data_IF_960561585356
#
_entry.id   IF_960561585356
#
_cell.length_a   1.000
_cell.length_b   1.000
_cell.length_c   1.000
_cell.angle_alpha   90.00
_cell.angle_beta   90.00
_cell.angle_gamma   90.00
#
_symmetry.space_group_name_H-M   'P 1'
#
loop_
_entity.id
_entity.type
_entity.pdbx_description
1 polymer ?
#
# COMPACT_ATOMS: atom_id res chain seq x y z
N UNK A 1 -6.74 -22.71 -19.05
CA UNK A 1 -7.79 -21.80 -18.65
C UNK A 1 -6.50 -20.76 -19.21
N UNK A 2 -6.27 -19.59 -19.69
CA UNK A 2 -4.94 -18.36 -20.32
C UNK A 2 -4.53 -17.64 -19.00
N UNK A 3 -3.35 -17.80 -18.77
CA UNK A 3 -2.74 -16.87 -17.56
C UNK A 3 -1.43 -16.10 -18.38
N UNK A 4 -1.40 -14.92 -17.35
CA UNK A 4 -0.28 -13.54 -18.02
C UNK A 4 0.15 -13.58 -16.69
N UNK A 5 1.67 -13.51 -16.46
CA UNK A 5 1.96 -12.44 -15.26
C UNK A 5 2.91 -11.36 -15.95
N UNK A 6 2.29 -10.06 -15.29
CA UNK A 6 3.48 -9.50 -15.41
C UNK A 6 4.09 -9.31 -13.80
N UNK A 7 5.56 -8.98 -13.84
CA UNK A 7 6.49 -8.96 -12.03
C UNK A 7 7.29 -8.06 -12.09
N UNK A 8 8.48 -7.57 -11.32
CA UNK A 8 8.59 -6.78 -11.16
C UNK A 8 10.52 -7.40 -11.50
N UNK A 9 11.14 -6.74 -12.14
CA UNK A 9 12.60 -7.51 -12.59
C UNK A 9 13.64 -7.13 -11.50
N UNK A 10 13.51 -6.13 -10.59
CA UNK A 10 14.97 -5.67 -9.90
C UNK A 10 15.66 -6.68 -9.29
N UNK A 11 14.74 -7.70 -8.52
CA UNK A 11 15.33 -8.86 -7.79
C UNK A 11 16.11 -10.13 -8.59
N UNK A 12 16.16 -9.69 -10.37
CA UNK A 12 16.93 -10.16 -11.23
C UNK A 12 18.16 -9.60 -11.58
N UNK A 13 18.53 -8.18 -11.61
CA UNK A 13 19.79 -7.56 -11.21
C UNK A 13 20.70 -8.21 -10.01
N UNK A 14 22.27 -8.28 -10.30
CA UNK A 14 22.92 -8.48 -9.24
C UNK A 14 22.77 -7.49 -8.02
N UNK A 15 21.83 -7.63 -6.98
CA UNK A 15 21.64 -6.67 -6.02
C UNK A 15 22.78 -6.80 -4.91
N UNK A 16 23.26 -6.24 -4.18
CA UNK A 16 24.14 -6.27 -3.47
C UNK A 16 23.63 -6.62 -2.31
N UNK A 17 22.17 -7.24 -2.66
CA UNK A 17 21.68 -7.78 -1.20
C UNK A 17 20.65 -9.17 -2.15
N UNK A 18 21.52 -10.22 -2.22
CA UNK A 18 20.68 -11.66 -2.21
C UNK A 18 19.02 -11.83 -2.08
N UNK A 19 18.16 -11.69 -2.59
CA UNK A 19 16.77 -11.88 -2.94
C UNK A 19 16.67 -13.19 -1.51
N UNK A 20 15.57 -13.22 -0.80
CA UNK A 20 14.98 -14.00 -0.12
C UNK A 20 15.08 -15.09 -0.61
N UNK A 21 15.62 -16.15 0.44
CA UNK A 21 15.56 -18.13 0.13
C UNK A 21 14.37 -18.28 -0.63
N UNK A 22 13.15 -17.62 -0.20
CA UNK A 22 11.79 -18.55 -1.01
C UNK A 22 11.76 -17.59 -1.70
N UNK A 23 12.13 -16.50 -2.24
CA UNK A 23 11.93 -15.82 -3.20
C UNK A 23 12.61 -16.42 -4.83
N UNK A 24 12.85 -17.28 -5.10
CA UNK A 24 13.89 -17.32 -6.16
C UNK A 24 13.35 -17.07 -7.32
N UNK A 25 13.71 -16.18 -8.38
CA UNK A 25 13.25 -15.07 -9.44
C UNK A 25 13.10 -16.55 -10.58
N UNK A 26 13.71 -17.57 -10.39
CA UNK A 26 14.08 -18.47 -11.23
C UNK A 26 12.65 -19.32 -11.39
N UNK A 27 11.82 -19.48 -10.20
CA UNK A 27 10.36 -19.79 -10.25
C UNK A 27 9.73 -19.17 -11.28
N UNK A 28 9.42 -18.11 -11.88
CA UNK A 28 9.25 -17.29 -12.67
C UNK A 28 9.16 -18.09 -14.17
N UNK A 29 10.42 -18.07 -14.62
CA UNK A 29 10.95 -18.64 -15.59
C UNK A 29 10.62 -20.58 -15.62
N UNK A 30 10.25 -21.35 -14.50
CA UNK A 30 9.79 -22.89 -14.72
C UNK A 30 8.14 -22.49 -14.45
N UNK A 31 7.49 -21.25 -14.93
CA UNK A 31 5.88 -21.00 -15.08
C UNK A 31 5.81 -21.48 -16.85
N UNK A 32 4.83 -22.29 -16.94
CA UNK A 32 4.12 -22.44 -18.58
C UNK A 32 3.53 -21.57 -18.90
N UNK A 33 3.43 -20.23 -18.21
CA UNK A 33 2.47 -19.42 -18.99
C UNK A 33 3.13 -17.61 -19.22
N UNK A 34 2.45 -17.10 -20.12
CA UNK A 34 3.42 -15.94 -20.73
C UNK A 34 3.52 -15.36 -18.99
N UNK A 35 5.23 -14.35 -19.73
CA UNK A 35 5.42 -14.24 -18.14
C UNK A 35 5.99 -12.67 -18.74
N UNK A 36 5.55 -11.47 -18.19
CA UNK A 36 6.35 -9.94 -18.30
C UNK A 36 7.51 -9.57 -17.52
N UNK A 37 8.74 -9.24 -17.38
CA UNK A 37 9.62 -8.56 -16.38
C UNK A 37 9.07 -7.53 -17.08
N UNK A 38 8.88 -6.29 -15.44
CA UNK A 38 8.76 -4.89 -15.45
C UNK A 38 9.68 -4.36 -14.79
N UNK A 39 10.81 -3.49 -15.60
CA UNK A 39 11.86 -2.87 -14.86
C UNK A 39 11.40 -2.05 -13.74
N UNK A 40 11.96 -2.13 -12.86
CA UNK A 40 11.37 -1.28 -11.35
C UNK A 40 12.49 -0.35 -11.09
N UNK A 41 12.83 0.83 -12.11
CA UNK A 41 14.07 1.70 -12.37
C UNK A 41 13.57 2.78 -13.07
N UNK A 42 13.26 4.13 -12.86
CA UNK A 42 13.49 4.21 -11.12
C UNK A 42 12.42 3.69 -10.45
N UNK A 43 11.50 3.72 -10.81
CA UNK A 43 10.29 3.35 -9.78
C UNK A 43 9.58 2.09 -9.88
N UNK A 44 9.32 0.96 -9.03
CA UNK A 44 8.99 -0.31 -8.74
C UNK A 44 7.33 -0.56 -9.65
N UNK A 45 7.48 -1.63 -10.15
CA UNK A 45 5.67 -1.98 -10.31
C UNK A 45 5.52 -3.06 -9.32
N UNK A 46 4.79 -2.45 -8.34
CA UNK A 46 4.76 -2.74 -6.90
C UNK A 46 3.22 -3.27 -6.87
N UNK A 47 2.58 -3.69 -8.01
CA UNK A 47 1.03 -4.17 -7.78
C UNK A 47 1.16 -5.38 -7.24
N UNK A 48 -0.10 -5.57 -6.17
CA UNK A 48 -1.04 -7.04 -6.40
C UNK A 48 -2.01 -7.06 -6.66
N UNK A 49 -2.30 -7.78 -7.73
CA UNK A 49 -3.76 -7.93 -7.53
C UNK A 49 -3.81 -8.98 -9.09
N UNK A 50 -4.95 -9.66 -8.85
CA UNK A 50 -5.31 -10.56 -9.83
C UNK A 50 -6.42 -10.46 -10.23
N UNK A 51 -6.65 -10.29 -11.82
CA UNK A 51 -8.03 -10.80 -12.63
C UNK A 51 -8.47 -12.12 -12.64
N UNK A 52 -9.37 -12.07 -12.40
CA UNK A 52 -9.92 -13.67 -12.39
C UNK A 52 -11.60 -13.36 -13.82
N UNK A 53 -11.16 -13.99 -14.53
CA UNK A 53 -12.12 -14.11 -15.78
C UNK A 53 -12.42 -12.84 -16.50
N UNK A 54 -12.25 -11.76 -16.05
CA UNK A 54 -12.71 -10.36 -16.40
C UNK A 54 -13.91 -10.41 -16.03
N UNK A 55 -14.22 -10.56 -14.58
CA UNK A 55 -15.72 -10.66 -13.72
C UNK A 55 -15.12 -10.74 -12.36
N UNK A 56 -13.53 -10.52 -11.81
CA UNK A 56 -13.35 -10.06 -10.12
C UNK A 56 -12.36 -9.71 -9.97
N UNK A 57 -11.70 -9.19 -9.20
CA UNK A 57 -10.69 -8.52 -8.96
C UNK A 57 -10.07 -9.35 -7.15
N UNK A 58 -8.56 -10.19 -7.15
CA UNK A 58 -8.11 -10.11 -5.58
C UNK A 58 -7.12 -8.69 -6.06
N UNK A 59 -7.24 -8.10 -5.01
CA UNK A 59 -6.45 -6.61 -4.79
C UNK A 59 -6.03 -6.74 -2.82
N UNK A 60 -4.44 -6.23 -2.93
CA UNK A 60 -4.17 -5.84 -1.91
C UNK A 60 -2.29 -5.99 -1.76
N UNK A 61 -2.05 -6.02 -0.34
CA UNK A 61 -1.10 -5.86 0.24
C UNK A 61 0.08 -6.70 -0.25
N UNK A 62 0.02 -8.65 -0.33
CA UNK A 62 0.74 -9.01 0.16
C UNK A 62 1.52 -9.28 -1.37
N UNK A 63 2.56 -9.94 -0.89
CA UNK A 63 3.49 -9.86 -1.93
C UNK A 63 3.19 -12.14 -2.33
N UNK A 64 3.74 -12.34 -3.24
CA UNK A 64 3.31 -13.69 -3.60
C UNK A 64 5.33 -13.94 -2.88
N UNK A 65 5.00 -14.09 -2.10
CA UNK A 65 6.57 -14.90 -1.45
C UNK A 65 6.01 -15.71 -0.02
N UNK A 66 6.84 -16.62 0.29
CA UNK A 66 6.40 -17.37 1.65
C UNK A 66 6.35 -15.94 2.72
N UNK A 67 7.66 -15.41 3.34
CA UNK A 67 7.54 -14.19 3.78
C UNK A 67 5.86 -13.81 4.00
N UNK A 68 5.64 -13.04 2.81
CA UNK A 68 4.30 -12.84 2.93
C UNK A 68 3.02 -13.03 3.63
N UNK A 69 2.98 -14.39 3.28
CA UNK A 69 1.69 -15.12 3.63
C UNK A 69 2.18 -15.88 4.97
N UNK A 70 3.39 -15.51 6.02
CA UNK A 70 3.32 -16.43 6.72
C UNK A 70 3.94 -15.56 7.87
N UNK A 71 4.00 -14.43 7.53
CA UNK A 71 4.99 -13.84 8.84
C UNK A 71 4.43 -12.39 8.69
N UNK A 72 4.14 -11.55 7.80
CA UNK A 72 3.51 -10.50 7.35
C UNK A 72 2.04 -10.07 7.70
N UNK A 73 1.72 -8.82 8.62
CA UNK A 73 0.50 -8.16 8.34
C UNK A 73 0.09 -7.66 6.75
N UNK A 74 -0.98 -8.11 6.75
CA UNK A 74 -1.48 -8.07 5.29
C UNK A 74 -2.76 -8.17 5.07
N UNK A 75 -3.22 -7.14 4.04
CA UNK A 75 -4.85 -7.49 3.77
C UNK A 75 -5.35 -7.79 2.65
N UNK A 76 -5.76 -8.50 2.38
CA UNK A 76 -6.24 -9.00 0.83
C UNK A 76 -7.97 -8.10 0.59
N UNK A 77 -8.59 -7.94 -0.70
CA UNK A 77 -9.98 -8.25 -0.60
C UNK A 77 -10.03 -8.56 -2.18
N UNK A 78 -11.28 -8.89 -2.03
CA UNK A 78 -11.91 -9.49 -3.04
C UNK A 78 -13.17 -8.88 -3.99
N UNK A 79 -13.39 -8.17 -4.89
CA UNK A 79 -14.56 -7.90 -5.50
C UNK A 79 -14.98 -8.44 -6.84
N UNK A 80 -16.37 -9.07 -6.99
CA UNK A 80 -16.85 -9.52 -7.93
C UNK A 80 -17.55 -8.15 -8.66
N UNK A 81 -17.22 -7.70 -9.83
CA UNK A 81 -17.74 -6.85 -10.95
C UNK A 81 -16.30 -6.87 -12.02
N UNK A 82 -17.75 -6.86 -13.13
CA UNK A 82 -16.81 -7.21 -14.71
C UNK A 82 -16.52 -5.20 -14.76
N UNK A 83 -17.24 -4.66 -14.21
CA UNK A 83 -16.86 -3.08 -14.53
C UNK A 83 -15.30 -2.82 -13.62
N UNK A 84 -15.33 -3.10 -12.67
CA UNK A 84 -14.01 -2.84 -11.89
C UNK A 84 -13.18 -4.04 -12.44
N UNK A 85 -12.77 -5.22 -12.69
CA UNK A 85 -12.13 -5.86 -13.47
C UNK A 85 -11.80 -5.34 -14.99
N UNK A 86 -12.82 -4.56 -16.06
CA UNK A 86 -12.05 -3.89 -16.91
C UNK A 86 -11.47 -2.85 -16.42
N UNK A 87 -11.45 -1.92 -15.34
CA UNK A 87 -10.01 -0.99 -15.23
C UNK A 87 -9.07 -1.70 -14.15
N UNK A 88 -8.72 -2.68 -14.31
CA UNK A 88 -7.61 -3.78 -13.45
C UNK A 88 -6.99 -4.13 -14.70
N UNK A 89 -7.94 -4.62 -15.86
CA UNK A 89 -7.17 -4.91 -17.29
C UNK A 89 -6.80 -4.42 -17.85
N UNK A 90 -7.09 -2.89 -17.80
CA UNK A 90 -6.81 -2.10 -18.89
C UNK A 90 -5.03 -1.43 -17.91
N UNK A 91 -5.19 -0.93 -17.04
CA UNK A 91 -4.07 -0.57 -16.12
C UNK A 91 -2.97 -2.01 -16.68
N UNK A 92 -3.04 -3.12 -16.13
CA UNK A 92 -2.75 -4.50 -16.40
C UNK A 92 -2.17 -4.62 -18.26
N UNK A 93 -3.03 -3.96 -19.22
CA UNK A 93 -2.44 -4.04 -20.64
C UNK A 93 -1.84 -2.71 -20.94
N UNK A 94 -1.56 -2.25 -19.66
CA UNK A 94 -0.39 -0.42 -20.24
C UNK A 94 0.98 -1.08 -19.68
N UNK A 95 0.79 -1.87 -18.33
CA UNK A 95 1.96 -2.54 -18.08
C UNK A 95 2.70 -3.71 -19.18
N UNK A 96 2.11 -4.40 -19.40
CA UNK A 96 1.95 -5.40 -20.61
C UNK A 96 2.59 -5.15 -21.71
N UNK A 97 1.92 -3.76 -22.53
CA UNK A 97 2.28 -3.71 -23.32
C UNK A 97 3.42 -2.68 -23.46
N UNK A 98 3.73 -1.66 -22.71
CA UNK A 98 5.07 -0.84 -22.52
C UNK A 98 6.14 -1.68 -21.87
N UNK A 99 5.90 -2.24 -20.81
CA UNK A 99 6.91 -2.37 -19.75
C UNK A 99 7.33 -1.51 -18.91
N UNK A 100 6.93 -0.54 -18.69
CA UNK A 100 7.16 0.96 -18.59
C UNK A 100 6.42 1.64 -17.63
N UNK A 101 6.91 1.76 -16.27
CA UNK A 101 5.86 2.19 -14.85
C UNK A 101 5.38 3.27 -15.29
N UNK A 102 6.22 4.50 -15.91
CA UNK A 102 5.93 6.13 -15.95
C UNK A 102 4.93 5.67 -17.36
N UNK A 103 4.82 4.92 -17.85
CA UNK A 103 3.46 4.60 -18.79
C UNK A 103 2.06 4.59 -18.21
N UNK A 104 2.47 4.26 -16.68
CA UNK A 104 1.05 3.40 -16.80
C UNK A 104 0.57 4.23 -15.89
N UNK A 105 -1.19 3.87 -15.25
CA UNK A 105 -1.67 4.54 -13.92
C UNK A 105 -2.85 5.64 -14.92
N UNK A 106 -2.85 5.30 -15.64
CA UNK A 106 -3.58 6.63 -16.71
C UNK A 106 -5.68 6.34 -16.57
N UNK A 107 -5.91 4.89 -15.89
CA UNK A 107 -6.83 4.61 -16.19
C UNK A 107 -8.05 5.85 -15.23
N UNK A 108 -9.36 6.43 -15.25
CA UNK A 108 -10.08 7.06 -15.04
C UNK A 108 -10.80 6.46 -13.82
N UNK A 109 -10.51 7.14 -12.46
CA UNK A 109 -11.04 6.47 -10.73
C UNK A 109 -12.39 6.89 -10.95
N UNK A 110 -12.93 7.05 -11.96
CA UNK A 110 -14.27 7.08 -11.50
C UNK A 110 -15.52 6.53 -10.90
N UNK A 111 -16.31 6.45 -10.40
CA UNK A 111 -16.80 4.93 -9.71
C UNK A 111 -17.38 4.34 -10.40
N UNK A 112 -17.53 3.18 -9.93
CA UNK A 112 -18.01 2.08 -9.97
C UNK A 112 -19.40 1.52 -8.95
N UNK A 113 -20.09 1.27 -9.14
CA UNK A 113 -21.52 0.76 -8.67
C UNK A 113 -21.23 -0.95 -8.43
N UNK A 114 -20.98 -0.68 -7.51
CA UNK A 114 -20.75 -2.63 -6.78
C UNK A 114 -21.51 -3.25 -5.56
N UNK A 115 -22.91 -3.65 -5.60
CA UNK A 115 -23.77 -4.01 -5.38
C UNK A 115 -24.38 -2.95 -4.46
N UNK A 116 -24.64 -1.65 -4.87
CA UNK A 116 -25.30 -0.35 -4.61
C UNK A 116 -24.21 0.35 -3.68
N UNK A 117 -22.35 -0.24 -3.53
CA UNK A 117 -21.68 0.96 -3.33
C UNK A 117 -21.19 1.15 -3.92
N UNK A 118 -20.46 2.80 -3.99
CA UNK A 118 -19.31 3.29 -4.81
C UNK A 118 -17.62 2.60 -4.87
N UNK A 119 -16.99 2.46 -5.33
CA UNK A 119 -15.76 1.55 -5.65
C UNK A 119 -15.47 2.24 -6.77
N UNK A 120 -13.67 3.22 -6.24
CA UNK A 120 -12.69 3.02 -7.30
C UNK A 120 -11.75 2.89 -7.27
N UNK A 121 -11.34 2.63 -8.33
CA UNK A 121 -10.07 1.91 -8.52
C UNK A 121 -8.88 2.92 -8.95
N UNK A 122 -7.92 3.36 -8.42
CA UNK A 122 -6.54 4.26 -8.50
C UNK A 122 -5.25 3.78 -8.36
N UNK A 123 -4.80 4.47 -9.62
CA UNK A 123 -3.77 3.40 -10.16
C UNK A 123 -2.73 4.49 -10.11
N UNK A 124 -1.20 4.07 -9.42
CA UNK A 124 0.09 5.47 -9.85
C UNK A 124 0.80 4.94 -11.00
N UNK A 125 1.57 5.35 -11.43
CA UNK A 125 2.25 6.76 -10.87
C UNK A 125 0.99 8.07 -11.43
N UNK A 126 0.37 7.93 -12.74
CA UNK A 126 -0.41 8.90 -13.27
C UNK A 126 -1.61 9.53 -12.04
N UNK A 127 -1.98 8.67 -11.38
CA UNK A 127 -2.78 8.86 -10.00
C UNK A 127 -2.53 9.11 -9.19
N UNK A 128 -1.42 8.96 -8.95
CA UNK A 128 -0.06 8.83 -7.07
C UNK A 128 -0.51 10.14 -6.43
N UNK A 129 0.11 11.51 -7.49
CA UNK A 129 -0.24 12.68 -6.01
C UNK A 129 -1.75 12.61 -5.95
N UNK A 130 -2.76 12.20 -7.41
CA UNK A 130 -4.13 12.60 -6.70
C UNK A 130 -4.76 11.73 -5.62
N UNK A 131 -4.41 9.96 -5.94
CA UNK A 131 -4.48 9.58 -5.02
C UNK A 131 -4.12 10.08 -3.33
N UNK A 132 -2.90 10.33 -3.45
CA UNK A 132 -2.43 11.36 -2.00
C UNK A 132 -3.22 11.87 -1.64
N UNK A 133 -3.46 13.01 -1.88
CA UNK A 133 -4.41 14.31 -1.91
C UNK A 133 -5.95 13.80 -1.24
N UNK A 134 -6.76 12.58 -2.55
CA UNK A 134 -7.79 12.05 -2.49
C UNK A 134 -7.69 11.21 -0.63
N UNK A 135 -6.40 10.75 -0.18
CA UNK A 135 -6.71 9.96 0.84
C UNK A 135 -6.49 11.01 2.16
N UNK A 136 -5.54 12.27 1.69
CA UNK A 136 -5.22 13.40 2.44
C UNK A 136 -7.04 13.56 2.88
N UNK A 137 -7.96 14.19 1.64
CA UNK A 137 -8.92 14.78 2.01
C UNK A 137 -9.88 14.33 2.79
N UNK A 138 -9.99 12.32 2.48
CA UNK A 138 -10.85 11.63 3.19
C UNK A 138 -10.56 11.76 5.05
N UNK A 139 -9.18 11.91 5.39
CA UNK A 139 -8.82 11.86 6.61
C UNK A 139 -9.78 13.37 7.36
N UNK A 140 -9.38 14.71 6.33
CA UNK A 140 -9.13 15.78 6.71
C UNK A 140 -10.99 16.27 7.11
N UNK A 141 -11.66 15.15 6.04
CA UNK A 141 -13.14 15.50 6.75
C UNK A 141 -13.58 14.45 7.46
N UNK A 142 -13.30 13.69 7.87
CA UNK A 142 -13.18 12.23 8.68
C UNK A 142 -14.13 13.50 10.01
N UNK A 143 -15.21 12.58 10.68
CA UNK A 143 -15.91 12.76 11.94
C UNK A 143 -15.81 12.06 13.22
N UNK A 144 -15.77 10.96 12.94
CA UNK A 144 -15.97 10.17 13.80
C UNK A 144 -14.33 9.37 14.38
N UNK A 145 -13.94 8.59 12.77
CA UNK A 145 -12.74 7.66 13.27
C UNK A 145 -12.09 7.73 11.97
N UNK A 146 -10.29 7.60 12.53
CA UNK A 146 -9.36 7.42 11.23
C UNK A 146 -8.87 6.05 11.95
N UNK A 147 -8.44 4.67 11.13
CA UNK A 147 -7.39 3.62 11.43
C UNK A 147 -6.70 3.54 10.35
N UNK A 148 -5.54 3.02 10.34
CA UNK A 148 -4.06 3.34 9.75
C UNK A 148 -3.80 1.84 9.98
N UNK A 149 -3.49 1.17 8.93
CA UNK A 149 -2.11 0.18 8.98
C UNK A 149 -1.38 0.17 7.67
N UNK A 150 0.07 1.37 8.05
CA UNK A 150 1.13 1.35 7.02
C UNK A 150 2.53 0.96 7.18
N UNK A 151 2.86 0.55 6.66
CA UNK A 151 4.93 0.51 6.95
C UNK A 151 5.41 1.73 7.20
N UNK A 152 5.00 2.78 6.59
CA UNK A 152 5.47 4.28 6.50
C UNK A 152 4.42 5.05 6.45
N UNK A 153 4.42 6.05 7.05
CA UNK A 153 3.37 7.45 6.74
C UNK A 153 4.60 8.70 6.14
N UNK A 154 4.75 9.06 4.76
CA UNK A 154 5.64 9.60 4.52
C UNK A 154 5.68 10.66 3.47
N UNK A 155 4.22 10.52 2.83
CA UNK A 155 3.61 11.64 1.59
C UNK A 155 2.93 12.53 2.67
N UNK A 156 3.62 13.66 2.13
CA UNK A 156 3.23 14.94 2.38
C UNK A 156 2.23 15.10 2.54
N UNK A 157 1.07 15.29 1.63
CA UNK A 157 -0.44 15.72 1.72
C UNK A 157 -0.99 14.59 3.35
N UNK A 158 -1.01 13.45 3.07
CA UNK A 158 -1.42 12.64 4.14
C UNK A 158 -0.82 12.99 5.37
N UNK A 159 0.55 12.93 5.55
CA UNK A 159 1.23 13.15 7.06
C UNK A 159 0.96 14.51 7.27
N UNK A 160 1.03 15.30 6.30
CA UNK A 160 0.64 16.94 7.12
C UNK A 160 -1.24 17.07 7.40
N UNK A 161 -1.97 16.61 6.83
CA UNK A 161 -3.37 16.43 7.19
C UNK A 161 -3.61 15.32 8.58
N UNK A 162 -2.98 14.40 8.45
CA UNK A 162 -3.03 13.77 9.24
C UNK A 162 -2.25 14.35 11.08
N UNK A 163 -1.26 15.03 10.93
CA UNK A 163 -1.02 15.57 11.84
C UNK A 163 -1.48 16.73 12.23
N UNK A 164 -1.97 17.50 11.34
CA UNK A 164 -3.42 18.69 12.03
C UNK A 164 -4.40 17.65 12.71
N UNK A 165 -5.06 16.65 12.06
CA UNK A 165 -6.36 15.94 12.43
C UNK A 165 -6.50 15.86 13.72
N UNK A 166 -5.02 14.89 14.19
CA UNK A 166 -3.92 14.69 15.48
C UNK A 166 -3.94 15.54 16.61
N UNK A 167 -3.50 16.86 15.83
CA UNK A 167 -3.52 17.85 16.78
C UNK A 167 -4.87 18.44 17.20
N UNK A 168 -5.74 18.46 16.48
CA UNK A 168 -7.15 19.10 16.37
C UNK A 168 -7.81 18.43 17.53
N UNK A 169 -7.39 16.73 17.58
CA UNK A 169 -7.94 15.94 18.87
C UNK A 169 -9.65 15.50 18.54
N UNK A 170 -10.01 15.85 17.34
CA UNK A 170 -11.59 15.88 17.93
C UNK A 170 -12.35 15.01 16.74
N UNK A 171 -11.43 13.41 16.27
CA UNK A 171 -11.45 12.55 15.39
C UNK A 171 -10.91 11.57 16.08
N UNK A 172 -11.08 10.10 16.46
CA UNK A 172 -10.53 9.49 17.00
C UNK A 172 -10.06 8.31 16.27
N UNK A 173 -8.51 8.82 16.43
CA UNK A 173 -7.65 8.66 15.59
C UNK A 173 -6.53 6.71 16.24
N UNK A 174 -5.97 5.97 15.50
CA UNK A 174 -5.63 5.59 15.90
C UNK A 174 -4.54 4.60 14.90
N UNK A 175 -3.89 3.77 15.01
CA UNK A 175 -3.30 2.96 13.98
C UNK A 175 -1.93 2.14 14.06
N UNK A 176 -1.29 1.05 12.75
CA UNK A 176 0.11 0.72 13.44
C UNK A 176 1.09 0.74 12.35
N UNK A 177 2.38 1.20 12.68
CA UNK A 177 3.54 1.15 11.56
C UNK A 177 4.15 -0.11 11.89
N UNK A 178 5.54 0.06 10.85
CA UNK A 178 6.50 -0.80 10.84
C UNK A 178 7.81 -0.04 11.44
N UNK A 179 7.48 -0.19 13.00
CA UNK A 179 8.72 0.52 13.66
C UNK A 179 10.41 0.53 13.22
N UNK A 180 10.63 -0.60 12.64
CA UNK A 180 12.01 -0.40 11.80
C UNK A 180 12.11 0.16 10.66
N UNK A 181 11.21 0.41 10.01
CA UNK A 181 10.74 1.25 8.54
C UNK A 181 10.67 2.58 9.04
N UNK A 182 10.07 2.75 10.15
CA UNK A 182 10.12 4.62 10.66
C UNK A 182 11.17 4.78 10.96
N UNK A 183 12.06 4.61 11.63
CA UNK A 183 13.23 4.25 12.03
C UNK A 183 14.09 4.72 10.94
N UNK A 184 13.92 4.05 9.87
CA UNK A 184 15.19 3.92 8.84
C UNK A 184 14.99 5.15 8.32
N UNK A 185 13.23 5.61 7.66
CA UNK A 185 13.14 7.21 7.27
C UNK A 185 13.44 8.30 8.17
N UNK A 186 13.35 8.28 9.52
CA UNK A 186 13.48 9.46 10.45
C UNK A 186 15.11 9.61 10.47
N UNK A 187 16.04 8.69 9.86
CA UNK A 187 17.25 8.31 9.89
C UNK A 187 18.02 9.13 8.47
N UNK A 188 17.09 8.42 7.55
CA UNK A 188 17.60 9.46 6.53
C UNK A 188 17.12 10.76 6.03
N UNK A 189 15.71 11.09 6.32
CA UNK A 189 15.42 12.53 6.67
C UNK A 189 16.61 13.20 7.13
N UNK A 190 16.96 12.96 8.50
CA UNK A 190 18.11 13.59 9.03
C UNK A 190 19.48 13.45 8.56
N UNK A 191 19.95 12.69 7.71
CA UNK A 191 21.15 12.70 6.99
C UNK A 191 21.10 13.86 5.73
N UNK A 192 19.91 13.42 5.11
CA UNK A 192 19.43 14.40 3.88
C UNK A 192 19.29 16.09 4.15
N UNK A 193 18.93 16.34 5.63
CA UNK A 193 18.18 17.56 5.62
C UNK A 193 17.29 18.30 5.14
N UNK A 194 17.10 17.54 3.96
CA UNK A 194 15.54 17.97 3.24
C UNK A 194 14.09 18.07 3.99
N UNK A 195 14.03 17.32 5.08
CA UNK A 195 12.96 16.82 5.79
C UNK A 195 12.44 17.49 6.55
N UNK A 196 12.72 19.06 7.15
CA UNK A 196 12.53 19.37 8.47
C UNK A 196 11.21 19.54 8.87
N UNK A 197 10.60 19.68 8.09
CA UNK A 197 8.86 19.95 8.44
C UNK A 197 8.44 18.46 8.75
N UNK A 198 8.96 17.40 8.06
CA UNK A 198 8.25 15.93 7.98
C UNK A 198 8.61 14.98 9.57
N UNK A 199 9.53 15.27 9.60
CA UNK A 199 10.47 15.12 11.03
C UNK A 199 9.60 14.83 12.35
N UNK A 200 9.15 16.55 12.55
CA UNK A 200 8.01 16.82 13.79
C UNK A 200 6.73 15.95 13.71
N UNK A 201 6.55 16.60 12.20
CA UNK A 201 5.14 16.13 11.82
C UNK A 201 4.85 14.72 12.53
N UNK A 202 5.46 13.80 12.03
CA UNK A 202 5.92 12.13 11.71
C UNK A 202 5.42 11.69 13.36
N UNK A 203 6.58 11.98 14.22
CA UNK A 203 6.63 12.30 15.72
C UNK A 203 5.20 13.16 16.27
N UNK A 204 4.77 13.95 16.04
CA UNK A 204 3.61 14.35 16.41
C UNK A 204 2.17 13.34 16.17
N UNK A 205 2.23 12.99 14.78
CA UNK A 205 1.25 11.91 14.94
C UNK A 205 1.04 10.65 15.24
N UNK A 206 2.35 10.03 15.11
CA UNK A 206 2.51 8.65 16.41
C UNK A 206 2.68 8.64 17.57
N UNK A 207 2.85 9.57 18.21
CA UNK A 207 3.05 10.05 19.42
C UNK A 207 1.78 10.00 20.48
N UNK A 208 1.05 11.13 19.55
CA UNK A 208 0.03 12.06 20.08
C UNK A 208 -1.37 11.10 19.91
N UNK A 209 -2.02 10.54 19.27
CA UNK A 209 -2.82 9.51 18.68
C UNK A 209 -2.10 7.85 19.28
N UNK A 210 -2.81 7.16 19.25
CA UNK A 210 -2.77 5.51 19.98
C UNK A 210 -1.94 4.96 18.64
N UNK A 211 -0.61 4.94 18.57
CA UNK A 211 -0.15 4.03 17.24
C UNK A 211 0.86 3.25 17.83
N UNK A 212 0.44 2.19 17.67
CA UNK A 212 1.36 0.98 17.87
C UNK A 212 2.13 0.45 17.08
N UNK A 213 3.05 -0.36 16.91
CA UNK A 213 4.45 -0.57 16.04
C UNK A 213 5.37 -2.24 16.27
N UNK A 214 5.04 -2.70 14.94
CA UNK A 214 6.14 -3.76 14.96
C UNK A 214 7.38 -3.44 14.74
N UNK A 215 7.97 -4.43 15.58
CA UNK A 215 9.56 -3.77 15.33
C UNK A 215 10.17 -5.37 14.15
N UNK A 216 9.97 -5.30 13.00
CA UNK A 216 10.71 -5.72 12.17
C UNK A 216 11.56 -6.45 12.16
N UNK A 217 12.34 -7.68 11.58
CA UNK A 217 13.66 -7.58 10.97
C UNK A 217 14.03 -6.51 10.53
N UNK A 218 15.57 -5.66 10.47
CA UNK A 218 16.13 -4.83 9.95
C UNK A 218 16.57 -5.91 8.02
N UNK A 219 16.10 -5.28 7.18
CA UNK A 219 16.42 -5.45 5.66
C UNK A 219 17.89 -5.38 5.49
N UNK A 220 18.31 -7.19 5.11
CA UNK A 220 19.51 -7.03 5.25
C UNK A 220 19.95 -8.52 4.31
N UNK A 221 21.54 -8.88 3.53
CA UNK A 221 20.82 -10.12 3.12
C UNK A 221 20.50 -11.63 3.47
N UNK A 222 20.15 -12.10 3.00
CA UNK A 222 19.31 -13.17 3.46
C UNK A 222 18.26 -13.16 4.85
N UNK A 223 17.76 -12.34 5.32
CA UNK A 223 17.22 -11.93 6.30
C UNK A 223 15.56 -12.15 6.22
N UNK A 224 15.06 -12.28 6.99
CA UNK A 224 13.26 -12.78 7.01
C UNK A 224 12.81 -11.21 7.02
N UNK A 225 11.58 -11.34 6.08
CA UNK A 225 10.91 -10.44 5.77
C UNK A 225 9.47 -10.19 6.96
N UNK A 226 9.33 -10.20 7.76
CA UNK A 226 8.26 -10.09 8.78
C UNK A 226 7.70 -8.87 9.10
N UNK A 227 7.34 -8.10 8.08
CA UNK A 227 7.01 -6.18 8.25
C UNK A 227 5.64 -6.16 8.64
N UNK A 228 5.29 -4.87 9.24
CA UNK A 228 3.81 -4.81 8.96
C UNK A 228 3.45 -4.33 8.08
N UNK A 229 3.00 -4.89 6.97
CA UNK A 229 3.01 -4.68 5.33
C UNK A 229 1.49 -4.25 4.86
N UNK A 230 0.57 -4.38 5.78
CA UNK A 230 -0.91 -3.82 5.56
C UNK A 230 -0.37 -2.69 5.14
N UNK A 231 -1.74 -2.23 3.90
CA UNK A 231 -1.85 -0.84 3.04
C UNK A 231 -3.13 -0.57 3.30
N UNK A 232 -3.54 0.04 4.61
CA UNK A 232 -5.29 0.09 4.67
C UNK A 232 -5.14 1.60 5.37
N UNK A 233 -6.21 2.23 5.28
CA UNK A 233 -6.44 3.91 5.74
C UNK A 233 -7.93 3.33 5.65
N UNK A 234 -8.93 3.83 6.84
CA UNK A 234 -9.76 3.85 7.30
C UNK A 234 -10.71 4.99 7.60
N UNK A 235 -11.37 6.25 7.41
CA UNK A 235 -12.07 7.21 7.49
C UNK A 235 -13.29 7.07 7.34
N UNK A 236 -13.90 7.19 8.60
CA UNK A 236 -15.21 6.85 8.74
C UNK A 236 -15.92 5.79 7.94
N UNK A 237 -16.95 5.82 7.24
CA UNK A 237 -16.67 4.99 6.18
C UNK A 237 -16.63 4.91 5.06
N UNK A 238 -15.30 5.02 4.86
CA UNK A 238 -14.36 4.72 3.56
C UNK A 238 -13.55 4.45 4.13
N UNK A 239 -13.09 3.43 3.09
CA UNK A 239 -11.95 2.13 3.31
C UNK A 239 -10.80 2.26 2.02
N UNK A 240 -9.35 2.84 2.21
CA UNK A 240 -8.49 3.02 0.97
C UNK A 240 -7.86 1.18 1.61
N UNK A 241 -7.78 0.10 0.56
CA UNK A 241 -6.86 -1.16 0.42
C UNK A 241 -6.10 -1.06 -0.75
N UNK A 242 -5.16 -1.19 -0.63
CA UNK A 242 -4.29 -1.88 -1.73
C UNK A 242 -2.92 -2.32 -1.43
N UNK A 243 -1.93 -2.01 -2.82
CA UNK A 243 -0.48 -2.09 -2.87
C UNK A 243 0.18 -0.46 -2.35
N UNK A 244 -0.90 0.57 -2.32
CA UNK A 244 0.01 1.66 -2.17
C UNK A 244 0.34 2.08 -0.23
N UNK A 245 2.07 2.23 -0.23
CA UNK A 245 2.33 2.51 0.62
C UNK A 245 2.23 4.35 0.66
N UNK A 246 2.03 4.79 1.64
CA UNK A 246 1.53 6.32 2.62
C UNK A 246 2.77 7.06 1.90
N UNK A 247 3.51 6.51 1.15
CA UNK A 247 4.91 7.11 1.01
C UNK A 247 4.81 7.85 -0.62
N UNK A 248 6.09 9.22 -0.80
CA UNK A 248 6.29 9.42 -1.93
C UNK A 248 6.47 8.67 -3.11
N UNK A 249 7.14 7.81 -2.66
CA UNK A 249 7.72 6.30 -3.62
C UNK A 249 6.62 5.82 -4.01
N UNK A 250 5.25 5.35 -3.48
CA UNK A 250 3.84 5.06 -3.54
C UNK A 250 3.42 5.93 -4.58
N UNK A 251 3.42 6.85 -4.51
CA UNK A 251 3.04 8.35 -5.64
C UNK A 251 3.09 7.81 -7.12
N UNK A 252 5.11 7.78 -7.14
CA UNK A 252 5.70 7.10 -8.29
C UNK A 252 5.72 5.96 -8.75
N UNK A 253 5.96 4.84 -7.79
CA UNK A 253 5.37 3.49 -8.25
C UNK A 253 4.72 3.26 -9.41
N UNK A 254 4.42 2.05 -9.59
CA UNK A 254 2.99 1.40 -10.27
C UNK A 254 2.18 0.80 -9.10
N UNK A 255 1.29 1.31 -8.31
CA UNK A 255 0.05 0.77 -7.17
C UNK A 255 -0.90 1.18 -7.73
N UNK A 256 -1.81 0.38 -7.15
CA UNK A 256 -3.47 0.13 -7.31
C UNK A 256 -3.87 0.43 -5.57
N UNK A 257 -5.02 0.64 -5.95
CA UNK A 257 -5.83 0.95 -4.33
C UNK A 257 -7.07 0.85 -4.98
N UNK A 258 -7.66 0.38 -3.59
CA UNK A 258 -9.62 0.77 -3.64
C UNK A 258 -9.87 1.24 -2.92
N UNK A 259 -10.66 2.77 -3.24
CA UNK A 259 -11.39 3.00 -2.46
C UNK A 259 -12.94 2.54 -2.33
N UNK A 260 -13.54 2.48 -1.43
CA UNK A 260 -14.82 1.78 -1.15
C UNK A 260 -15.13 2.49 -0.14
N UNK A 261 -16.75 3.03 -0.59
CA UNK A 261 -17.59 3.62 0.20
C UNK A 261 -18.89 3.05 0.91
N UNK A 262 -18.42 2.10 2.28
CA UNK A 262 -19.04 1.00 2.71
C UNK A 262 -18.99 1.20 4.06
N UNK A 263 -20.10 1.52 4.92
CA UNK A 263 -19.63 1.37 6.64
C UNK A 263 -19.71 -0.01 7.09
N UNK A 264 -20.43 -1.31 6.78
CA UNK A 264 -20.01 -2.39 7.41
C UNK A 264 -18.45 -2.94 7.01
N UNK A 265 -17.82 -2.86 5.62
CA UNK A 265 -16.61 -2.55 5.31
C UNK A 265 -15.36 -1.68 6.39
N UNK A 266 -16.11 -0.79 6.25
CA UNK A 266 -15.03 0.11 7.17
C UNK A 266 -15.62 0.01 8.70
N UNK A 267 -15.95 -0.42 9.46
CA UNK A 267 -16.37 -1.48 10.63
C UNK A 267 -15.20 -2.39 10.70
N UNK A 268 -15.41 -3.67 9.43
CA UNK A 268 -14.71 -4.36 9.90
C UNK A 268 -12.77 -4.24 9.52
N UNK A 269 -13.05 -3.17 8.40
CA UNK A 269 -11.20 -3.35 8.33
C UNK A 269 -10.69 -2.35 9.81
N UNK A 270 -11.65 -1.19 10.37
CA UNK A 270 -11.01 -0.68 11.49
C UNK A 270 -10.72 -1.80 12.39
N UNK A 271 -11.75 -2.58 12.60
CA UNK A 271 -11.51 -3.79 14.04
C UNK A 271 -10.06 -4.33 13.05
N UNK A 272 -9.85 -4.50 12.37
CA UNK A 272 -8.57 -5.27 11.63
C UNK A 272 -7.74 -4.47 12.18
N UNK A 273 -7.49 -3.13 11.81
CA UNK A 273 -6.47 -2.01 12.37
C UNK A 273 -6.17 -2.42 14.11
N UNK A 274 -7.28 -2.39 14.90
CA UNK A 274 -7.55 -2.12 16.36
C UNK A 274 -6.73 -3.85 16.51
N UNK A 275 -7.05 -4.49 16.03
CA UNK A 275 -6.70 -6.43 16.30
C UNK A 275 -5.05 -6.16 16.18
N UNK A 276 -4.77 -5.46 14.96
CA UNK A 276 -3.38 -5.86 14.86
C UNK A 276 -2.59 -4.87 15.80
N UNK A 277 -2.76 -3.44 16.06
CA UNK A 277 -2.82 -2.75 17.30
C UNK A 277 -2.27 -3.55 18.47
N UNK A 278 -3.36 -4.17 18.73
CA UNK A 278 -3.15 -4.75 20.33
C UNK A 278 -1.92 -5.90 20.69
N UNK A 279 -1.65 -6.21 19.47
CA UNK A 279 -0.79 -6.96 19.05
C UNK A 279 0.87 -6.79 19.50
N UNK A 280 1.13 -5.50 19.15
CA UNK A 280 2.58 -4.85 19.28
C UNK A 280 2.17 -3.86 20.43
N UNK A 281 3.57 -3.48 20.94
CA UNK A 281 3.40 -1.87 22.02
C UNK A 281 3.47 -0.79 20.92
N UNK A 282 2.98 0.19 21.93
CA UNK A 282 3.16 1.59 21.59
C UNK A 282 4.41 1.84 20.99
N UNK A 283 3.91 3.10 20.00
CA UNK A 283 5.01 3.66 19.01
C UNK A 283 5.97 4.33 19.96
N UNK A 284 7.36 3.94 19.80
CA UNK A 284 8.57 4.44 20.92
C UNK A 284 9.52 5.08 19.73
N UNK A 285 9.33 5.69 19.60
CA UNK A 285 10.64 7.04 18.33
C UNK A 285 11.62 7.98 19.43
#
# INVERSE_FOLDING_TARGET
MAVRLAFNEDHRKPAPVPPPPEGDPSTIDELDVPTRGIPGVPDLMHHKYVIRDGASVWSGSTNWTMDSWSRQENAIVTVDSRELAARFTQDFEQLWQTRDVEKTGKVSPDPVVVDGREVRAWFSPKRGERLAHRIAGALGHAKERIRIASPVITSGPILGTLAEVVSDAKVDVAGIVDVTQIQEVLRQWEANGNASWKMPALRAALTRAPFSGKRSTPYAPGSIHDYMHAKVTVADDTVFVGSFNLSHSGEENAENVLEIADAELAARMAAFVDELRARYPAVAL
#
